data_IF_892857395746
#
_entry.id   IF_892857395746
#
_cell.length_a   1.000
_cell.length_b   1.000
_cell.length_c   1.000
_cell.angle_alpha   90.00
_cell.angle_beta   90.00
_cell.angle_gamma   90.00
#
_symmetry.space_group_name_H-M   'P 1'
#
loop_
_entity.id
_entity.type
_entity.pdbx_description
1 polymer ?
#
# COMPACT_ATOMS: atom_id res chain seq x y z
N UNK A 1 19.24 19.45 42.18
CA UNK A 1 20.20 18.48 40.87
C UNK A 1 19.79 16.97 40.73
N UNK A 2 19.28 16.70 40.16
CA UNK A 2 19.03 15.48 39.79
C UNK A 2 20.38 14.70 39.02
N UNK A 3 20.96 13.57 40.20
CA UNK A 3 21.85 12.43 39.93
C UNK A 3 21.41 11.65 39.21
N UNK A 4 22.15 11.54 38.09
CA UNK A 4 21.92 10.74 37.01
C UNK A 4 23.21 9.53 37.25
N UNK A 5 22.79 8.59 38.23
CA UNK A 5 23.86 7.76 38.12
C UNK A 5 23.21 6.52 37.70
N UNK A 6 24.13 5.68 36.28
CA UNK A 6 23.45 4.86 36.24
C UNK A 6 23.80 3.38 36.96
N UNK A 7 22.39 3.04 37.39
CA UNK A 7 22.17 2.05 38.06
C UNK A 7 22.30 0.93 37.45
N UNK A 8 23.07 0.08 37.67
CA UNK A 8 23.11 -1.02 37.12
C UNK A 8 21.63 -2.08 37.17
N UNK A 9 21.47 -3.14 36.40
CA UNK A 9 20.12 -4.07 36.28
C UNK A 9 19.85 -4.72 38.23
N UNK A 10 21.44 -5.07 38.05
CA UNK A 10 21.51 -6.34 39.20
C UNK A 10 21.26 -4.82 40.80
N UNK A 11 21.54 -3.99 40.58
CA UNK A 11 21.48 -3.00 41.64
C UNK A 11 19.77 -2.69 42.21
N UNK A 12 18.31 -2.94 41.71
CA UNK A 12 17.44 -2.52 41.95
C UNK A 12 17.10 -4.29 42.79
N UNK A 13 16.07 -3.92 43.69
CA UNK A 13 15.45 -5.11 44.62
C UNK A 13 15.25 -5.85 43.41
N UNK A 14 15.08 -7.29 43.98
CA UNK A 14 14.58 -8.74 43.17
C UNK A 14 13.38 -8.72 43.09
N UNK A 15 12.49 -7.99 43.13
CA UNK A 15 10.93 -7.71 42.77
C UNK A 15 11.24 -6.75 41.52
N UNK A 16 11.71 -6.47 40.99
CA UNK A 16 11.90 -5.13 40.35
C UNK A 16 12.41 -5.72 38.79
N UNK A 17 13.85 -6.47 38.85
CA UNK A 17 14.56 -6.72 38.55
C UNK A 17 13.29 -8.23 37.36
N UNK A 18 12.90 -8.95 38.66
CA UNK A 18 11.54 -9.82 38.08
C UNK A 18 10.74 -8.84 36.92
N UNK A 19 10.23 -8.34 37.50
CA UNK A 19 9.24 -7.69 36.47
C UNK A 19 9.67 -6.90 35.19
N UNK A 20 10.93 -6.30 35.26
CA UNK A 20 11.93 -6.10 33.72
C UNK A 20 11.81 -7.34 33.17
N UNK A 21 12.36 -8.58 33.51
CA UNK A 21 12.43 -9.72 32.87
C UNK A 21 11.25 -9.92 32.19
N UNK A 22 10.16 -9.90 33.36
CA UNK A 22 8.62 -10.90 32.60
C UNK A 22 7.79 -8.86 31.88
N UNK A 23 8.57 -8.23 31.93
CA UNK A 23 8.14 -7.06 31.08
C UNK A 23 8.83 -7.16 29.47
N UNK A 24 10.31 -7.70 29.76
CA UNK A 24 11.11 -8.08 28.10
C UNK A 24 10.80 -9.26 27.35
N UNK A 25 10.09 -10.77 28.09
CA UNK A 25 9.63 -11.65 27.76
C UNK A 25 8.70 -11.34 26.89
N UNK A 26 7.22 -10.72 27.42
CA UNK A 26 6.02 -9.97 27.13
C UNK A 26 6.65 -9.37 26.01
N UNK A 27 7.60 -8.18 25.65
CA UNK A 27 7.91 -7.66 24.71
C UNK A 27 8.62 -8.18 23.54
N UNK A 28 9.10 -9.35 23.67
CA UNK A 28 9.60 -10.16 22.96
C UNK A 28 8.88 -10.98 21.92
N UNK A 29 7.28 -11.45 23.41
CA UNK A 29 6.24 -12.10 22.27
C UNK A 29 5.02 -11.16 20.96
N UNK A 30 5.29 -9.89 21.69
CA UNK A 30 4.87 -8.80 20.68
C UNK A 30 5.35 -8.50 19.92
N UNK A 31 6.69 -8.65 20.19
CA UNK A 31 7.96 -8.09 18.27
C UNK A 31 7.62 -9.56 17.66
N UNK A 32 7.55 -11.06 18.11
CA UNK A 32 7.68 -12.01 17.45
C UNK A 32 6.15 -11.81 16.64
N UNK A 33 5.17 -11.34 17.59
CA UNK A 33 4.17 -11.64 17.05
C UNK A 33 3.27 -10.44 15.64
N UNK A 34 4.28 -9.28 16.27
CA UNK A 34 3.91 -8.48 15.46
C UNK A 34 4.85 -9.03 13.63
N UNK A 35 6.02 -9.05 13.72
CA UNK A 35 6.18 -10.17 12.95
C UNK A 35 5.70 -10.89 12.07
N UNK A 36 5.06 -11.77 12.73
CA UNK A 36 4.51 -12.87 11.72
C UNK A 36 3.40 -12.59 11.57
N UNK A 37 2.61 -11.42 12.54
CA UNK A 37 1.58 -10.93 11.07
C UNK A 37 1.85 -10.16 10.06
N UNK A 38 3.03 -9.53 10.32
CA UNK A 38 3.69 -8.18 9.01
C UNK A 38 4.26 -9.86 8.01
N UNK A 39 4.62 -10.45 7.84
CA UNK A 39 5.60 -11.40 7.39
C UNK A 39 4.52 -12.10 6.76
N UNK A 40 3.13 -12.75 7.13
CA UNK A 40 1.91 -13.59 6.62
C UNK A 40 1.74 -12.59 5.86
N UNK A 41 1.26 -11.61 5.84
CA UNK A 41 0.51 -10.33 4.93
C UNK A 41 1.24 -9.79 3.75
N UNK A 42 2.65 -9.67 3.94
CA UNK A 42 3.42 -8.99 3.30
C UNK A 42 3.82 -9.82 1.87
N UNK A 43 3.36 -8.80 0.85
CA UNK A 43 3.96 -9.26 -0.52
C UNK A 43 4.54 -8.76 -1.07
N UNK A 44 5.43 -9.36 -2.01
CA UNK A 44 6.34 -7.86 -3.10
C UNK A 44 5.92 -7.79 -4.17
N UNK A 45 6.25 -6.46 -4.74
CA UNK A 45 5.61 -5.05 -5.62
C UNK A 45 6.35 -6.05 -6.69
N UNK A 46 5.75 -6.41 -7.81
CA UNK A 46 6.61 -6.58 -9.09
C UNK A 46 7.84 -5.66 -9.39
N UNK A 47 8.59 -6.08 -9.95
CA UNK A 47 10.01 -4.84 -10.19
C UNK A 47 9.36 -4.36 -11.41
N UNK A 48 9.82 -2.77 -11.62
CA UNK A 48 9.33 -1.93 -13.08
C UNK A 48 10.64 -2.26 -14.06
N UNK A 49 9.99 -1.93 -14.82
CA UNK A 49 11.36 -1.50 -15.86
C UNK A 49 11.74 -0.33 -16.41
N UNK A 50 12.72 -0.20 -17.28
CA UNK A 50 13.27 1.31 -17.52
C UNK A 50 12.15 1.48 -18.68
N UNK A 51 12.38 2.71 -18.73
CA UNK A 51 11.32 3.64 -19.60
C UNK A 51 9.87 3.08 -19.37
N UNK A 52 9.79 2.43 -18.21
CA UNK A 52 7.79 2.56 -17.97
C UNK A 52 7.63 3.51 -17.37
N UNK A 53 6.20 4.01 -17.79
CA UNK A 53 5.75 5.04 -17.36
C UNK A 53 4.88 4.68 -15.79
N UNK A 54 4.96 5.46 -14.97
CA UNK A 54 4.53 5.45 -13.57
C UNK A 54 4.00 6.54 -12.72
N UNK A 55 2.50 5.82 -12.11
CA UNK A 55 2.02 6.93 -10.71
C UNK A 55 3.16 6.77 -9.63
N UNK A 56 3.52 8.02 -9.27
CA UNK A 56 4.48 9.01 -8.51
C UNK A 56 3.33 9.09 -7.01
N UNK A 57 3.69 8.78 -6.19
CA UNK A 57 2.98 8.90 -4.59
C UNK A 57 3.36 10.74 -4.47
N UNK A 58 2.74 11.36 -4.31
CA UNK A 58 3.42 12.39 -3.44
C UNK A 58 3.38 12.22 -2.11
N UNK A 59 4.70 12.80 -1.59
CA UNK A 59 4.52 12.36 0.17
C UNK A 59 4.01 13.33 0.54
N UNK A 60 3.66 15.03 0.11
CA UNK A 60 2.77 15.64 1.68
C UNK A 60 1.31 15.15 1.55
N UNK A 61 0.41 14.61 0.37
CA UNK A 61 -0.81 14.65 0.05
C UNK A 61 -1.31 13.16 -0.08
N UNK A 62 -0.27 11.82 -0.19
CA UNK A 62 -0.40 11.22 -0.19
C UNK A 62 -1.40 10.79 -1.46
N UNK A 63 -1.17 11.60 -2.57
CA UNK A 63 -2.08 11.13 -3.94
C UNK A 63 -1.61 10.57 -5.07
N UNK A 64 -1.80 10.01 -5.82
CA UNK A 64 -0.84 9.13 -6.91
C UNK A 64 -1.60 10.21 -8.23
N UNK A 65 -1.33 11.46 -7.87
CA UNK A 65 -0.86 12.74 -9.19
C UNK A 65 -0.39 12.71 -10.26
N UNK A 66 1.28 12.48 -9.64
CA UNK A 66 2.43 12.83 -10.92
C UNK A 66 2.38 11.62 -11.59
N UNK A 67 2.70 11.51 -12.73
CA UNK A 67 3.14 10.82 -13.73
C UNK A 67 4.73 10.84 -13.64
N UNK A 68 5.11 9.94 -14.33
CA UNK A 68 7.22 9.80 -14.80
C UNK A 68 7.37 8.65 -15.31
N UNK A 69 8.89 8.82 -15.80
CA UNK A 69 8.87 7.74 -16.56
C UNK A 69 10.45 7.19 -15.59
N UNK A 70 10.74 5.68 -15.28
CA UNK A 70 11.42 5.00 -15.01
C UNK A 70 12.93 5.85 -15.99
N UNK A 71 14.15 6.32 -15.63
CA UNK A 71 15.33 6.10 -16.20
C UNK A 71 16.60 5.54 -15.51
N UNK A 72 16.28 4.97 -14.27
CA UNK A 72 17.15 3.87 -13.51
C UNK A 72 16.69 3.25 -12.43
N UNK A 73 17.44 2.33 -12.38
CA UNK A 73 16.65 1.11 -11.23
C UNK A 73 18.30 0.91 -9.85
N UNK A 74 18.00 1.13 -8.89
CA UNK A 74 19.18 1.17 -7.87
C UNK A 74 19.36 -0.25 -7.37
N UNK A 75 20.24 -0.63 -6.33
CA UNK A 75 20.80 -1.25 -6.13
C UNK A 75 19.55 -2.45 -5.05
N UNK A 76 18.69 -1.61 -4.30
CA UNK A 76 17.50 -1.99 -4.05
C UNK A 76 16.25 -1.83 -3.87
N UNK A 77 15.17 -1.54 -3.64
CA UNK A 77 14.27 -1.02 -4.04
C UNK A 77 13.78 0.27 -4.45
N UNK A 78 14.64 0.89 -4.91
CA UNK A 78 14.91 2.25 -5.57
C UNK A 78 14.96 2.94 -7.00
N UNK A 79 14.00 3.62 -7.34
CA UNK A 79 13.92 3.77 -9.24
C UNK A 79 14.35 5.30 -9.26
N UNK A 80 15.15 5.88 -9.99
CA UNK A 80 15.41 6.98 -10.61
C UNK A 80 14.00 7.60 -11.55
N UNK A 81 13.54 8.41 -11.46
CA UNK A 81 12.05 8.85 -12.14
C UNK A 81 12.24 10.24 -12.82
N UNK A 82 12.36 10.07 -14.03
CA UNK A 82 12.53 11.66 -14.70
C UNK A 82 10.40 12.11 -14.76
N UNK A 83 10.32 13.16 -13.65
CA UNK A 83 8.38 14.23 -13.88
C UNK A 83 8.63 14.58 -14.97
N UNK A 84 7.53 15.08 -15.59
CA UNK A 84 6.91 15.77 -16.74
C UNK A 84 7.72 17.07 -16.80
N UNK A 85 8.13 17.60 -15.53
CA UNK A 85 8.68 18.76 -15.40
C UNK A 85 10.07 18.67 -15.85
N UNK A 86 10.97 17.68 -16.03
CA UNK A 86 12.45 17.51 -16.28
C UNK A 86 13.04 17.05 -14.98
N UNK A 87 12.73 17.46 -13.89
CA UNK A 87 12.94 16.78 -12.53
C UNK A 87 13.26 15.47 -12.22
N UNK A 88 14.82 14.67 -12.11
CA UNK A 88 14.73 13.52 -12.22
C UNK A 88 14.82 13.23 -10.26
N UNK A 89 14.49 12.04 -9.88
CA UNK A 89 14.42 11.44 -8.33
C UNK A 89 14.13 10.57 -8.31
N UNK A 90 14.99 9.90 -7.00
CA UNK A 90 15.13 8.83 -6.22
C UNK A 90 13.75 8.51 -5.99
N UNK A 91 12.97 7.36 -6.22
CA UNK A 91 12.12 6.81 -5.19
C UNK A 91 11.78 5.44 -5.49
N UNK A 92 10.80 4.87 -3.83
CA UNK A 92 11.34 3.99 -3.36
C UNK A 92 9.82 3.05 -4.07
N UNK A 93 9.88 1.39 -4.10
CA UNK A 93 9.07 1.18 -5.02
C UNK A 93 7.78 0.85 -4.95
N UNK A 94 7.63 1.41 -3.30
CA UNK A 94 6.09 1.20 -2.66
C UNK A 94 5.22 2.67 -2.82
N UNK A 95 6.06 3.40 -3.38
CA UNK A 95 5.10 4.46 -3.99
C UNK A 95 5.28 5.22 -5.13
N UNK A 96 5.31 3.99 -6.19
CA UNK A 96 5.33 4.09 -7.30
C UNK A 96 4.18 2.61 -8.19
N UNK A 97 3.38 3.26 -8.83
CA UNK A 97 2.14 2.35 -9.60
C UNK A 97 2.82 2.41 -11.19
N UNK A 98 2.76 0.98 -12.10
CA UNK A 98 2.27 1.36 -13.27
C UNK A 98 1.36 2.16 -13.65
N UNK A 99 1.52 3.14 -14.45
CA UNK A 99 0.72 4.12 -15.21
C UNK A 99 -0.07 3.13 -16.01
N UNK A 100 -1.64 3.24 -15.84
CA UNK A 100 -2.38 3.09 -16.85
C UNK A 100 -3.28 3.66 -17.47
N UNK A 101 -2.96 4.50 -18.53
CA UNK A 101 -3.71 5.75 -18.89
C UNK A 101 -5.65 5.40 -19.05
N UNK A 102 -6.26 5.95 -18.72
CA UNK A 102 -7.34 5.26 -19.27
C UNK A 102 -7.75 5.64 -20.75
N UNK A 103 -8.01 4.29 -21.28
CA UNK A 103 -8.19 4.02 -22.82
C UNK A 103 -9.66 5.26 -22.99
N UNK A 104 -9.31 6.59 -22.81
CA UNK A 104 -10.54 7.65 -23.19
C UNK A 104 -9.87 8.77 -24.15
N UNK A 105 -9.15 8.35 -25.30
CA UNK A 105 -9.12 9.04 -26.23
C UNK A 105 -8.81 8.18 -27.61
N UNK A 106 -10.17 8.64 -28.14
CA UNK A 106 -10.05 7.99 -29.91
C UNK A 106 -8.42 8.31 -30.09
N UNK A 107 -7.99 6.83 -30.87
CA UNK A 107 -6.70 6.62 -31.78
C UNK A 107 -7.27 7.65 -33.05
N UNK A 108 -6.32 9.01 -33.79
CA UNK A 108 -6.84 9.44 -34.46
C UNK A 108 -5.91 8.44 -35.79
N UNK A 109 -7.10 7.33 -36.47
CA UNK A 109 -6.68 6.79 -37.60
C UNK A 109 -6.11 7.55 -38.47
N UNK A 110 -4.94 7.72 -38.34
CA UNK A 110 -4.29 8.41 -39.15
C UNK A 110 -4.60 7.80 -41.00
N UNK A 111 -5.18 8.86 -41.54
CA UNK A 111 -5.85 8.47 -42.98
C UNK A 111 -4.22 8.02 -43.40
N UNK A 112 -4.40 6.38 -43.89
CA UNK A 112 -3.60 6.03 -44.85
C UNK A 112 -4.63 6.14 -45.94
N UNK A 113 -3.77 6.87 -46.81
CA UNK A 113 -4.08 7.26 -48.51
C UNK A 113 -4.27 5.83 -48.98
N UNK A 114 -5.61 5.59 -49.89
CA UNK A 114 -5.59 4.16 -50.75
C UNK A 114 -4.60 3.77 -51.57
N UNK A 115 -3.90 2.88 -51.97
CA UNK A 115 -3.35 2.72 -52.76
C UNK A 115 -4.10 1.10 -53.01
N UNK A 116 -5.08 1.59 -54.34
CA UNK A 116 -5.52 0.18 -54.87
C UNK A 116 -4.50 -0.70 -55.11
N UNK A 117 -4.90 -2.69 -55.22
CA UNK A 117 -4.42 -3.63 -55.65
C UNK A 117 -6.00 -4.10 -55.60
N UNK A 118 -6.46 -4.52 -56.50
CA UNK A 118 -7.44 -5.28 -57.23
C UNK A 118 -6.44 -6.49 -57.00
N UNK A 119 -6.71 -7.77 -56.77
CA UNK A 119 -6.43 -8.96 -57.36
C UNK A 119 -7.46 -9.59 -56.45
N UNK A 120 -8.80 -10.31 -57.22
CA UNK A 120 -9.80 -11.30 -56.41
C UNK A 120 -9.72 -12.79 -56.52
N UNK A 121 -10.80 -13.16 -55.96
CA UNK A 121 -11.23 -14.79 -56.31
C UNK A 121 -10.57 -15.54 -55.12
N UNK A 122 -12.17 -16.34 -54.38
CA UNK A 122 -12.47 -17.35 -53.77
C UNK A 122 -12.65 -17.55 -52.33
N UNK A 123 -14.34 -17.18 -52.27
CA UNK A 123 -15.37 -18.11 -51.93
C UNK A 123 -14.91 -19.26 -51.42
N UNK A 124 -15.87 -19.45 -50.21
CA UNK A 124 -16.32 -20.45 -50.19
C UNK A 124 -17.62 -20.32 -48.76
N UNK A 125 -18.38 -20.69 -48.38
CA UNK A 125 -19.97 -20.14 -47.55
C UNK A 125 -19.55 -21.15 -45.93
N UNK A 126 -20.13 -20.69 -45.43
CA UNK A 126 -20.66 -20.49 -44.13
C UNK A 126 -21.76 -21.96 -43.95
N UNK A 127 -22.34 -22.83 -43.53
CA UNK A 127 -23.45 -22.44 -42.65
C UNK A 127 -23.33 -23.01 -40.86
N UNK A 128 -24.46 -23.37 -39.73
CA UNK A 128 -25.13 -22.02 -39.55
C UNK A 128 -25.47 -22.27 -37.92
N UNK A 129 -25.84 -20.57 -37.58
CA UNK A 129 -26.14 -20.74 -36.01
C UNK A 129 -26.74 -22.17 -35.12
N UNK A 130 -27.02 -21.69 -33.51
CA UNK A 130 -28.54 -20.76 -33.02
C UNK A 130 -27.96 -20.03 -32.02
N UNK A 131 -28.22 -18.72 -31.88
CA UNK A 131 -28.79 -18.20 -30.69
C UNK A 131 -30.18 -19.15 -30.03
N UNK A 132 -29.66 -18.83 -28.64
CA UNK A 132 -30.97 -19.16 -28.06
C UNK A 132 -30.43 -18.42 -26.62
N UNK A 133 -31.77 -17.03 -26.44
CA UNK A 133 -31.81 -16.36 -25.42
C UNK A 133 -31.82 -17.20 -23.71
N UNK A 134 -30.72 -17.33 -22.62
CA UNK A 134 -31.73 -17.23 -21.38
C UNK A 134 -31.42 -16.34 -20.32
N UNK A 135 -32.55 -15.61 -19.63
CA UNK A 135 -32.11 -14.47 -18.76
C UNK A 135 -31.13 -14.92 -17.17
N UNK A 136 -30.43 -14.61 -17.20
CA UNK A 136 -29.67 -14.98 -15.95
C UNK A 136 -29.28 -13.45 -15.26
N UNK A 137 -30.17 -13.02 -14.46
CA UNK A 137 -29.64 -12.07 -13.63
C UNK A 137 -28.88 -12.26 -12.79
N UNK A 138 -28.16 -11.30 -12.27
CA UNK A 138 -27.73 -10.72 -11.21
C UNK A 138 -26.38 -10.17 -11.42
N UNK A 139 -26.37 -8.84 -12.07
CA UNK A 139 -25.86 -7.82 -11.89
C UNK A 139 -25.19 -7.32 -9.93
N UNK A 140 -24.73 -8.00 -9.28
CA UNK A 140 -24.88 -8.23 -8.11
C UNK A 140 -23.90 -6.36 -7.87
N UNK A 141 -24.52 -5.30 -7.06
CA UNK A 141 -24.68 -3.93 -7.23
C UNK A 141 -23.29 -4.12 -6.42
N UNK A 142 -22.65 -3.41 -6.58
CA UNK A 142 -21.71 -2.87 -6.40
C UNK A 142 -21.47 -2.03 -5.17
N UNK A 143 -22.02 -2.85 -3.91
CA UNK A 143 -22.00 -2.04 -2.52
C UNK A 143 -21.01 -2.23 -1.88
N UNK A 144 -20.08 -0.91 -1.40
CA UNK A 144 -18.89 -0.78 -0.65
C UNK A 144 -18.95 -2.10 0.43
N UNK A 145 -18.08 -2.47 0.75
CA UNK A 145 -18.12 -3.54 1.54
C UNK A 145 -17.72 -3.36 2.94
N UNK A 146 -18.74 -2.64 3.96
CA UNK A 146 -18.69 -1.84 4.84
C UNK A 146 -18.22 -3.14 5.95
N UNK A 147 -16.85 -3.01 7.26
CA UNK A 147 -16.59 -3.80 7.79
C UNK A 147 -17.88 -3.98 8.75
N UNK A 148 -18.53 -5.21 9.52
CA UNK A 148 -19.14 -5.09 10.15
C UNK A 148 -18.89 -5.34 11.90
N UNK A 149 -18.22 -4.89 11.90
CA UNK A 149 -16.92 -4.53 13.32
C UNK A 149 -17.34 -3.65 14.16
N UNK A 150 -18.09 -4.14 15.18
CA UNK A 150 -18.64 -3.50 15.75
C UNK A 150 -17.25 -2.72 17.31
N UNK A 151 -16.87 -1.29 16.88
CA UNK A 151 -15.81 -0.97 17.53
C UNK A 151 -16.43 -0.64 19.16
N UNK A 152 -15.65 -1.48 20.04
CA UNK A 152 -15.50 -1.04 21.61
C UNK A 152 -15.05 0.44 22.01
N UNK A 153 -15.36 1.39 22.77
CA UNK A 153 -15.58 2.60 23.23
C UNK A 153 -14.13 2.44 23.91
N UNK A 154 -13.23 3.21 24.06
CA UNK A 154 -11.90 2.87 24.50
C UNK A 154 -12.23 3.31 26.17
N UNK A 155 -11.70 2.29 26.97
CA UNK A 155 -12.13 2.77 28.42
C UNK A 155 -11.41 3.52 29.00
N UNK A 156 -11.29 4.45 29.38
CA UNK A 156 -11.34 6.31 29.73
C UNK A 156 -11.06 5.94 31.17
N UNK A 157 -9.60 5.70 31.80
CA UNK A 157 -9.46 5.47 32.99
C UNK A 157 -9.61 6.61 33.68
N UNK A 158 -10.30 6.29 34.69
CA UNK A 158 -10.69 7.49 35.77
C UNK A 158 -10.39 7.59 36.92
N UNK A 159 -9.70 8.79 37.05
CA UNK A 159 -8.55 9.12 38.17
C UNK A 159 -9.14 9.60 39.44
N UNK A 160 -9.45 9.23 40.00
CA UNK A 160 -9.96 9.69 41.69
C UNK A 160 -8.86 10.31 42.37
N UNK A 161 -8.35 11.06 41.67
CA UNK A 161 -7.70 12.00 43.20
C UNK A 161 -8.06 11.81 44.14
N UNK A 162 -7.78 11.28 45.14
CA UNK A 162 -8.33 11.31 46.65
C UNK A 162 -7.03 12.63 46.94
N UNK A 163 -7.98 13.22 47.56
CA UNK A 163 -7.39 14.49 48.32
C UNK A 163 -7.27 14.16 49.23
N UNK A 164 -5.33 14.27 49.63
CA UNK A 164 -4.70 13.85 50.90
C UNK A 164 -4.64 14.92 51.22
N UNK A 165 -5.50 15.17 52.47
CA UNK A 165 -5.13 16.70 53.29
C UNK A 165 -3.78 15.92 54.38
N UNK A 166 -2.71 16.84 54.49
CA UNK A 166 -1.71 16.36 55.15
C UNK A 166 -1.95 17.78 56.45
N UNK A 167 -2.37 17.01 57.99
CA UNK A 167 -2.33 17.24 58.89
C UNK A 167 -0.64 17.85 59.18
N UNK A 168 -0.66 19.15 59.78
CA UNK A 168 0.89 19.64 60.01
C UNK A 168 0.81 19.81 61.47
N UNK A 169 1.35 18.85 61.91
CA UNK A 169 1.73 18.94 63.59
C UNK A 169 3.37 19.70 63.74
#
# INVERSE_FOLDING_TARGET
>A
MRSTVPAHHRSFAPEWQRAADDCDITAEHIIVKAKERYDTMARQLPRLHLGSYVDVQDHASGRWDRVGVIVGIGSRRDYLIKMGSGRIMWRNRKFLRPHHPMLSETIPRHKATPEEREHGSLVDPAPPHPTTTDLGEKRAANLPRRSHRQRRAPQRLEMQWRTKTYDNK
#
